data_IF_019351446828
#
_entry.id   IF_019351446828
#
_cell.length_a   1.000
_cell.length_b   1.000
_cell.length_c   1.000
_cell.angle_alpha   90.00
_cell.angle_beta   90.00
_cell.angle_gamma   90.00
#
_symmetry.space_group_name_H-M   'P 1'
#
loop_
_entity.id
_entity.type
_entity.pdbx_description
1 polymer ?
#
# COMPACT_ATOMS: atom_id res chain seq x y z
N UNK A 1 28.32 -4.38 -2.24
CA UNK A 1 28.61 -4.06 -0.57
C UNK A 1 27.26 -2.95 -0.18
N UNK A 2 27.06 -2.27 -1.06
CA UNK A 2 26.08 -1.69 -0.97
C UNK A 2 24.57 -2.06 -0.61
N UNK A 3 24.27 -2.99 -1.88
CA UNK A 3 23.40 -3.80 -2.25
C UNK A 3 22.66 -4.61 -0.60
N UNK A 4 24.17 -5.29 -0.03
CA UNK A 4 24.00 -6.83 0.87
C UNK A 4 23.54 -5.45 2.55
N UNK A 5 23.89 -4.34 2.42
CA UNK A 5 23.74 -3.15 3.68
C UNK A 5 22.06 -2.65 2.97
N UNK A 6 21.51 -2.47 2.26
CA UNK A 6 20.46 -2.43 1.86
C UNK A 6 19.03 -3.75 2.40
N UNK A 7 19.85 -4.48 2.04
CA UNK A 7 18.70 -5.79 2.25
C UNK A 7 18.98 -6.19 3.64
N UNK A 8 20.10 -6.17 4.56
CA UNK A 8 19.87 -6.42 6.26
C UNK A 8 18.66 -5.44 6.61
N UNK A 9 19.07 -4.54 6.53
CA UNK A 9 17.80 -3.17 6.30
C UNK A 9 16.44 -3.44 5.89
N UNK A 10 16.36 -4.13 4.62
CA UNK A 10 14.88 -4.42 4.48
C UNK A 10 14.35 -5.77 5.46
N UNK A 11 15.48 -6.66 5.78
CA UNK A 11 14.77 -7.77 6.35
C UNK A 11 14.96 -7.21 7.76
N UNK A 12 15.00 -6.81 8.38
CA UNK A 12 14.28 -5.70 10.05
C UNK A 12 13.47 -4.69 9.65
N UNK A 13 13.16 -4.01 8.51
CA UNK A 13 11.80 -3.39 8.10
C UNK A 13 10.97 -4.32 8.44
N UNK A 14 11.03 -5.54 7.41
CA UNK A 14 9.87 -6.37 7.56
C UNK A 14 9.75 -7.14 8.42
N UNK A 15 10.66 -7.45 9.67
CA UNK A 15 10.17 -7.86 11.25
C UNK A 15 9.91 -7.26 11.73
N UNK A 16 10.06 -5.82 11.88
CA UNK A 16 9.22 -4.83 12.69
C UNK A 16 8.12 -4.42 12.11
N UNK A 17 7.98 -4.70 10.73
CA UNK A 17 6.48 -4.93 10.01
C UNK A 17 5.43 -5.73 10.52
N UNK A 18 6.11 -6.47 10.68
CA UNK A 18 5.24 -8.00 10.89
C UNK A 18 5.11 -7.79 12.20
N UNK A 19 5.44 -7.46 12.85
CA UNK A 19 4.97 -6.68 14.36
C UNK A 19 3.80 -5.88 14.85
N UNK A 20 3.33 -5.71 14.12
CA UNK A 20 2.59 -4.15 13.42
C UNK A 20 0.96 -5.09 12.75
N UNK A 21 0.38 -4.41 12.40
CA UNK A 21 -1.22 -4.90 12.08
C UNK A 21 -1.87 -6.20 12.45
N UNK A 22 -1.92 -6.02 13.99
CA UNK A 22 -2.67 -7.25 14.39
C UNK A 22 -3.99 -7.41 13.98
N UNK A 23 -3.76 -8.69 14.35
CA UNK A 23 -5.17 -9.62 13.71
C UNK A 23 -5.20 -10.08 12.16
N UNK A 24 -4.45 -9.19 11.13
CA UNK A 24 -3.96 -9.00 9.81
C UNK A 24 -3.90 -10.27 9.18
N UNK A 25 -2.69 -11.23 10.47
CA UNK A 25 -1.83 -11.69 9.74
C UNK A 25 -2.52 -13.49 9.84
N UNK A 26 -3.63 -13.31 10.59
CA UNK A 26 -4.08 -14.32 10.96
C UNK A 26 -6.11 -14.38 10.29
N UNK A 27 -6.01 -13.71 9.53
CA UNK A 27 -7.27 -13.66 9.16
C UNK A 27 -7.85 -12.69 7.78
N UNK A 28 -8.67 -13.26 6.71
CA UNK A 28 -8.81 -12.38 5.49
C UNK A 28 -7.48 -12.73 4.81
N UNK A 29 -7.72 -11.55 4.03
CA UNK A 29 -6.47 -11.42 2.19
C UNK A 29 -5.02 -11.52 2.85
N UNK A 30 -4.54 -11.05 4.08
CA UNK A 30 -3.71 -10.75 4.68
C UNK A 30 -2.58 -11.47 5.39
N UNK A 31 -3.36 -12.74 5.32
CA UNK A 31 -2.33 -13.70 5.66
C UNK A 31 -1.27 -14.93 5.13
N UNK A 32 -1.38 -14.45 3.64
CA UNK A 32 -0.83 -14.88 2.62
C UNK A 32 0.62 -13.40 2.43
N UNK A 33 0.13 -12.66 2.65
CA UNK A 33 1.50 -11.31 3.04
C UNK A 33 2.35 -11.42 4.75
N UNK A 34 2.05 -11.97 5.51
CA UNK A 34 2.48 -12.28 6.74
C UNK A 34 2.84 -13.37 6.85
N UNK A 35 2.67 -14.35 5.75
CA UNK A 35 3.43 -15.23 5.57
C UNK A 35 4.87 -15.01 4.20
N UNK A 36 5.15 -14.67 3.21
CA UNK A 36 5.84 -14.06 3.01
C UNK A 36 6.80 -12.70 3.62
N UNK A 37 6.46 -11.91 4.67
CA UNK A 37 7.12 -11.35 5.40
C UNK A 37 8.03 -12.27 5.95
N UNK A 38 7.32 -13.70 6.53
CA UNK A 38 8.11 -14.50 7.29
C UNK A 38 8.82 -15.10 7.02
N UNK A 39 8.62 -15.67 5.68
CA UNK A 39 9.50 -16.39 5.09
C UNK A 39 10.76 -15.46 4.43
N UNK A 40 10.55 -14.02 3.98
CA UNK A 40 11.87 -12.97 3.86
C UNK A 40 12.71 -13.33 5.14
N UNK A 41 12.17 -12.53 5.83
CA UNK A 41 13.24 -12.35 7.04
C UNK A 41 13.60 -13.58 8.06
N UNK A 42 12.65 -14.59 7.96
CA UNK A 42 13.40 -15.38 9.55
C UNK A 42 13.87 -16.90 8.51
N UNK A 43 13.12 -17.12 7.40
CA UNK A 43 13.60 -18.17 6.74
C UNK A 43 14.41 -18.10 5.15
N UNK A 44 14.68 -16.52 5.04
CA UNK A 44 15.54 -16.52 3.72
C UNK A 44 15.36 -17.24 2.76
N UNK A 45 13.64 -17.55 2.42
CA UNK A 45 12.92 -18.50 1.23
C UNK A 45 13.26 -17.16 -0.06
N UNK A 46 12.77 -16.13 -0.18
CA UNK A 46 12.44 -15.13 -1.01
C UNK A 46 13.97 -14.84 -1.72
N UNK A 47 14.02 -15.07 -3.22
CA UNK A 47 14.99 -14.03 -4.09
C UNK A 47 15.42 -12.52 -3.55
N UNK A 48 16.61 -12.55 -3.70
CA UNK A 48 16.87 -10.54 -3.61
C UNK A 48 15.85 -9.59 -4.56
N UNK A 49 15.69 -10.13 -5.22
CA UNK A 49 14.48 -9.70 -6.23
C UNK A 49 13.14 -9.14 -5.98
N UNK A 50 12.95 -10.22 -4.94
CA UNK A 50 11.42 -9.53 -4.10
C UNK A 50 11.89 -8.66 -2.99
N UNK A 51 12.97 -8.20 -2.78
CA UNK A 51 13.14 -7.16 -1.62
C UNK A 51 12.58 -6.06 -1.58
N UNK A 52 12.59 -5.39 -3.36
CA UNK A 52 12.30 -4.39 -3.60
C UNK A 52 10.58 -3.99 -3.98
N UNK A 53 9.58 -4.86 -3.82
CA UNK A 53 8.66 -5.62 -4.23
C UNK A 53 8.07 -5.02 -2.53
N UNK A 54 8.84 -5.99 -1.42
CA UNK A 54 8.80 -6.02 -0.32
C UNK A 54 8.62 -4.46 0.80
N UNK A 55 9.90 -4.10 0.08
CA UNK A 55 10.03 -2.67 0.87
C UNK A 55 9.08 -1.74 0.26
N UNK A 56 8.81 -1.74 -1.35
CA UNK A 56 7.36 -0.76 -1.58
C UNK A 56 6.20 -0.98 -0.59
N UNK A 57 5.99 -2.22 -0.73
CA UNK A 57 4.58 -3.02 -0.01
C UNK A 57 4.62 -2.34 1.52
N UNK A 58 5.63 -2.28 2.48
CA UNK A 58 6.29 -2.09 3.83
C UNK A 58 5.65 -0.50 3.61
N UNK A 59 6.29 0.25 2.57
CA UNK A 59 6.34 1.64 2.69
C UNK A 59 5.02 1.90 2.45
N UNK A 60 4.32 1.34 1.31
CA UNK A 60 2.67 1.97 1.16
C UNK A 60 2.06 1.61 2.29
N UNK A 61 1.87 0.80 3.00
CA UNK A 61 1.26 0.44 4.01
C UNK A 61 1.28 1.07 5.15
N UNK A 62 2.99 1.72 5.56
CA UNK A 62 2.81 2.45 6.80
C UNK A 62 2.70 4.26 6.67
N UNK A 63 2.66 4.28 5.23
CA UNK A 63 2.38 5.40 4.54
C UNK A 63 0.52 5.95 4.58
N UNK A 64 0.27 4.55 4.53
CA UNK A 64 -1.28 5.10 4.37
C UNK A 64 -1.80 5.04 5.58
N UNK A 65 -1.32 4.00 6.72
CA UNK A 65 -1.63 3.81 7.81
C UNK A 65 -1.97 5.47 8.53
N UNK A 66 -0.11 6.41 8.55
CA UNK A 66 0.15 7.40 9.06
C UNK A 66 -1.05 8.09 8.34
N UNK A 67 -1.53 8.48 7.07
CA UNK A 67 -2.41 8.86 6.61
C UNK A 67 -3.86 8.94 6.92
N UNK A 68 -4.18 7.96 7.46
CA UNK A 68 -5.16 8.03 8.02
C UNK A 68 -5.62 8.57 9.28
N UNK A 69 -4.09 8.15 10.27
CA UNK A 69 -4.09 9.15 11.45
C UNK A 69 -4.13 10.25 11.48
N UNK A 70 -3.21 10.71 10.70
CA UNK A 70 -3.36 12.27 10.16
C UNK A 70 -4.81 13.23 9.65
N UNK A 71 -5.48 12.34 8.94
CA UNK A 71 -7.27 12.58 9.03
C UNK A 71 -8.42 12.46 9.89
N UNK A 72 -8.23 11.66 10.69
CA UNK A 72 -7.94 11.02 12.12
C UNK A 72 -8.18 12.77 12.89
N UNK A 73 -7.10 13.05 13.10
CA UNK A 73 -6.18 14.43 13.68
C UNK A 73 -6.63 15.10 12.96
N UNK A 74 -6.75 15.41 11.72
CA UNK A 74 -7.30 16.92 11.55
C UNK A 74 -8.67 17.20 11.47
N UNK A 75 -9.95 16.11 11.50
CA UNK A 75 -11.09 16.09 11.42
C UNK A 75 -11.62 15.97 13.14
N UNK A 76 -10.19 15.86 13.98
CA UNK A 76 -10.72 15.71 15.18
C UNK A 76 -11.92 14.42 15.98
N UNK A 77 -11.80 13.51 15.56
CA UNK A 77 -12.05 12.42 15.99
C UNK A 77 -11.49 11.71 16.56
N UNK A 78 -12.16 11.00 17.03
CA UNK A 78 -11.51 9.75 18.27
C UNK A 78 -11.24 8.71 17.43
N UNK A 79 -9.87 8.39 18.30
CA UNK A 79 -8.66 7.38 17.29
C UNK A 79 -9.17 5.86 17.91
N UNK A 80 -9.59 5.26 17.46
CA UNK A 80 -10.60 3.81 17.35
C UNK A 80 -9.83 2.96 18.49
N UNK A 81 -10.31 3.01 20.13
CA UNK A 81 -9.56 2.72 20.55
C UNK A 81 -8.52 3.13 21.68
N UNK A 82 -7.86 4.44 21.13
CA UNK A 82 -6.97 5.04 21.21
C UNK A 82 -5.65 4.52 20.76
N UNK A 83 -6.12 3.94 19.16
CA UNK A 83 -4.94 3.10 19.16
C UNK A 83 -4.71 4.06 17.86
N UNK A 84 -3.35 3.76 17.54
CA UNK A 84 -2.88 4.46 15.65
C UNK A 84 -3.33 3.27 14.98
N UNK A 85 -3.15 3.49 13.76
CA UNK A 85 -3.93 2.94 12.87
C UNK A 85 -3.08 1.64 12.36
N UNK A 86 -1.95 1.87 12.02
CA UNK A 86 -1.19 0.44 11.88
C UNK A 86 -1.41 -0.83 13.55
N UNK A 87 -1.30 0.04 14.63
CA UNK A 87 -1.39 -1.25 15.63
C UNK A 87 -2.85 -1.12 16.38
N UNK A 88 -3.91 -0.68 15.51
CA UNK A 88 -5.07 -1.10 15.82
C UNK A 88 -5.77 -2.14 15.44
N UNK A 89 -6.24 -3.15 16.37
CA UNK A 89 -6.73 -4.24 16.04
C UNK A 89 -8.42 -4.48 15.85
N UNK A 90 -8.50 -4.50 14.55
CA UNK A 90 -9.38 -4.55 13.87
C UNK A 90 -10.59 -5.48 14.15
N UNK A 91 -9.65 -7.07 14.39
CA UNK A 91 -10.89 -7.69 14.28
C UNK A 91 -11.78 -8.14 16.46
N UNK A 92 -10.40 -7.56 17.07
CA UNK A 92 -10.83 -7.24 18.31
C UNK A 92 -11.62 -6.20 18.57
N UNK A 93 -11.69 -5.20 18.13
CA UNK A 93 -12.24 -4.02 17.84
C UNK A 93 -14.09 -4.37 17.18
N UNK A 94 -14.38 -5.01 16.45
CA UNK A 94 -15.47 -5.62 16.01
C UNK A 94 -16.01 -6.18 16.91
N UNK A 95 -15.57 -7.26 17.51
CA UNK A 95 -15.59 -8.09 18.79
C UNK A 95 -16.69 -7.27 19.88
N UNK A 96 -15.74 -6.60 20.27
CA UNK A 96 -15.92 -5.62 21.19
C UNK A 96 -17.59 -4.64 21.17
N UNK A 97 -17.29 -4.28 20.08
CA UNK A 97 -18.57 -3.35 19.60
C UNK A 97 -20.01 -4.03 19.19
N UNK A 98 -19.57 -5.17 18.35
CA UNK A 98 -20.76 -6.18 18.34
C UNK A 98 -21.53 -6.66 20.34
N UNK A 99 -19.93 -7.08 21.10
CA UNK A 99 -20.78 -7.56 22.32
C UNK A 99 -21.35 -6.56 22.81
N UNK A 100 -20.94 -4.74 22.58
CA UNK A 100 -21.85 -3.49 23.44
C UNK A 100 -23.28 -3.15 22.60
N UNK A 101 -23.29 -3.62 21.04
CA UNK A 101 -24.32 -3.43 20.58
C UNK A 101 -25.81 -4.63 20.83
N UNK A 102 -25.16 -5.89 20.89
CA UNK A 102 -25.33 -7.20 20.99
C UNK A 102 -25.92 -7.83 22.44
N UNK A 103 -26.55 -6.79 23.32
CA UNK A 103 -27.43 -6.68 24.00
C UNK A 103 -28.93 -6.46 23.61
N UNK A 104 -29.17 -6.25 22.48
CA UNK A 104 -30.40 -6.23 21.71
C UNK A 104 -30.47 -7.47 21.01
N UNK A 105 -31.72 -8.01 20.65
CA UNK A 105 -32.16 -9.11 19.85
C UNK A 105 -32.14 -8.45 18.59
N UNK A 106 -32.15 -7.19 17.85
CA UNK A 106 -31.63 -6.92 17.07
C UNK A 106 -30.35 -5.84 16.08
N UNK A 107 -29.47 -6.26 17.21
CA UNK A 107 -28.04 -5.36 17.13
C UNK A 107 -27.41 -6.50 16.04
N UNK A 108 -27.05 -7.05 15.23
CA UNK A 108 -27.01 -7.54 14.18
C UNK A 108 -26.89 -6.39 13.13
N UNK A 109 -27.83 -6.93 13.11
CA UNK A 109 -28.66 -5.67 11.51
C UNK A 109 -28.82 -4.50 12.02
N UNK A 110 -28.43 -3.88 12.95
CA UNK A 110 -28.07 -2.32 13.39
C UNK A 110 -26.44 -2.01 13.04
N UNK A 111 -25.97 -3.15 13.24
CA UNK A 111 -24.26 -2.70 13.27
C UNK A 111 -23.80 -2.94 11.99
N UNK A 112 -24.31 -3.56 11.15
CA UNK A 112 -24.28 -3.98 10.14
C UNK A 112 -24.84 -2.70 9.02
N UNK A 113 -25.80 -2.20 9.32
CA UNK A 113 -26.55 -1.13 8.69
C UNK A 113 -25.80 0.17 9.05
N UNK A 114 -25.71 0.43 9.98
CA UNK A 114 -24.50 1.80 10.47
C UNK A 114 -23.45 1.52 9.89
N UNK A 115 -22.14 0.44 9.76
CA UNK A 115 -21.27 0.42 8.79
C UNK A 115 -21.47 0.71 8.00
N UNK A 116 -22.49 -0.10 6.83
CA UNK A 116 -22.59 0.25 5.80
C UNK A 116 -22.80 1.69 5.18
N UNK A 117 -23.51 2.59 6.39
CA UNK A 117 -24.16 3.69 5.91
C UNK A 117 -22.96 4.93 5.88
N UNK A 118 -22.04 4.78 7.32
CA UNK A 118 -20.87 5.56 7.12
C UNK A 118 -19.84 4.94 6.24
N UNK A 119 -19.58 3.81 5.41
CA UNK A 119 -18.29 3.11 4.51
C UNK A 119 -18.93 3.67 3.65
N UNK A 120 -19.93 3.26 2.87
CA UNK A 120 -20.47 3.86 1.33
C UNK A 120 -20.08 5.01 1.32
N UNK A 121 -20.48 6.08 2.52
CA UNK A 121 -19.82 7.55 2.09
C UNK A 121 -18.37 7.65 2.28
N UNK A 122 -17.54 6.84 2.57
CA UNK A 122 -15.94 7.10 2.60
C UNK A 122 -14.79 6.01 1.14
N UNK A 123 -16.31 4.75 0.72
CA UNK A 123 -15.88 3.97 -0.41
C UNK A 123 -14.97 5.19 -1.93
N UNK A 124 -15.11 6.38 -1.38
CA UNK A 124 -14.69 7.24 -2.65
C UNK A 124 -13.48 7.64 -2.05
N UNK A 125 -13.04 7.80 -0.86
CA UNK A 125 -11.89 8.68 -0.19
C UNK A 125 -10.62 8.24 -0.05
N UNK A 126 -10.80 6.65 -0.06
CA UNK A 126 -9.50 5.75 -0.03
C UNK A 126 -9.66 5.03 -1.32
N UNK A 127 -9.51 4.78 -2.74
CA UNK A 127 -9.92 4.62 -3.57
C UNK A 127 -8.27 4.61 -4.14
N UNK A 128 -7.19 4.73 -3.56
CA UNK A 128 -6.05 4.57 -3.56
C UNK A 128 -5.32 3.38 -4.41
N UNK A 129 -5.68 2.96 -5.52
CA UNK A 129 -5.23 1.58 -6.28
C UNK A 129 -3.97 1.40 -5.77
N UNK A 130 -3.25 0.60 -4.81
CA UNK A 130 -1.44 0.20 -5.14
C UNK A 130 -0.73 0.00 -6.28
N UNK A 131 0.21 0.62 -6.56
CA UNK A 131 0.73 0.35 -7.77
C UNK A 131 0.98 -1.22 -7.73
N UNK A 132 1.61 -1.48 -8.88
CA UNK A 132 2.06 -2.82 -9.02
C UNK A 132 2.96 -3.22 -8.31
N UNK A 133 4.21 -2.47 -7.73
CA UNK A 133 5.22 -3.09 -6.31
C UNK A 133 4.80 -2.93 -5.17
N UNK A 134 3.83 -2.32 -4.70
CA UNK A 134 3.23 -1.80 -3.71
C UNK A 134 2.07 -3.37 -2.92
N UNK A 135 2.29 -3.99 -3.66
CA UNK A 135 1.48 -5.01 -3.09
C UNK A 135 -0.13 -5.45 -3.41
N UNK A 136 -1.11 -6.19 -2.62
CA UNK A 136 -2.38 -6.20 -2.40
C UNK A 136 -2.97 -4.95 -1.63
N UNK A 137 -4.20 -4.60 -2.17
CA UNK A 137 -4.94 -3.85 -1.70
C UNK A 137 -5.01 -4.10 0.43
N UNK A 138 -4.87 -2.35 0.67
CA UNK A 138 -4.72 -2.44 2.04
C UNK A 138 -5.60 -1.83 2.51
N UNK A 139 -6.76 -2.87 3.29
CA UNK A 139 -8.19 -2.00 3.79
C UNK A 139 -8.11 -1.15 5.01
N UNK A 140 -7.12 -1.38 5.75
CA UNK A 140 -6.86 -1.19 7.37
C UNK A 140 -7.52 0.10 7.24
N UNK A 141 -6.36 1.07 6.75
CA UNK A 141 -6.50 2.62 6.69
C UNK A 141 -8.45 2.65 6.20
N UNK A 142 -8.89 2.39 5.32
CA UNK A 142 -10.24 2.27 4.87
C UNK A 142 -10.93 1.93 6.58
N UNK A 143 -10.98 1.24 7.04
CA UNK A 143 -11.70 0.13 8.20
C UNK A 143 -11.51 1.29 9.59
N UNK A 144 -10.15 1.69 9.54
CA UNK A 144 -10.00 2.54 10.79
C UNK A 144 -10.53 3.75 10.61
N UNK A 145 -11.09 4.06 9.72
CA UNK A 145 -11.64 5.99 9.61
C UNK A 145 -13.46 5.98 9.72
N UNK A 146 -13.85 4.15 8.86
CA UNK A 146 -14.77 4.35 9.52
C UNK A 146 -15.07 4.04 10.77
N UNK A 147 -14.14 3.60 11.65
CA UNK A 147 -14.69 2.92 13.26
C UNK A 147 -14.11 4.38 13.65
N UNK A 148 -13.48 5.32 12.98
CA UNK A 148 -13.20 6.23 13.99
C UNK A 148 -14.74 7.82 14.05
N UNK A 149 -15.54 7.70 12.64
CA UNK A 149 -16.41 7.96 12.56
C UNK A 149 -18.06 7.32 13.38
N UNK A 150 -17.61 5.87 13.51
CA UNK A 150 -18.83 5.12 13.99
C UNK A 150 -18.67 5.41 15.70
N UNK A 151 -16.98 5.83 16.08
CA UNK A 151 -17.24 6.43 17.54
C UNK A 151 -17.45 7.51 17.85
N UNK A 152 -17.04 8.42 16.87
CA UNK A 152 -17.20 9.94 17.07
C UNK A 152 -18.86 10.12 17.24
N UNK A 153 -20.08 9.25 16.66
CA UNK A 153 -21.09 9.14 16.55
C UNK A 153 -21.76 10.08 16.36
N UNK A 154 -21.31 10.72 15.46
CA UNK A 154 -22.17 12.04 14.54
C UNK A 154 -23.06 11.87 14.12
N UNK A 155 -24.09 12.79 14.11
CA UNK A 155 -25.34 12.99 12.91
C UNK A 155 -24.86 12.33 11.57
N UNK A 156 -25.94 11.93 10.93
CA UNK A 156 -25.74 11.43 9.57
C UNK A 156 -25.77 12.61 8.68
N UNK A 157 -26.10 14.08 8.58
CA UNK A 157 -25.67 15.02 8.28
C UNK A 157 -24.35 15.52 8.39
N UNK A 158 -23.81 15.58 9.64
CA UNK A 158 -22.37 16.13 9.53
C UNK A 158 -21.26 14.86 9.14
N UNK A 159 -21.94 13.39 9.16
CA UNK A 159 -21.14 12.33 8.77
C UNK A 159 -20.50 12.72 7.03
N UNK A 160 -22.31 13.01 6.08
CA UNK A 160 -22.16 13.40 4.85
C UNK A 160 -20.88 14.47 4.50
N UNK A 161 -21.20 15.97 5.48
CA UNK A 161 -20.53 16.76 5.33
C UNK A 161 -19.33 16.12 5.35
N UNK A 162 -18.62 15.96 6.45
CA UNK A 162 -17.15 15.56 6.89
C UNK A 162 -16.82 14.41 5.69
N UNK A 163 -17.43 13.25 5.60
CA UNK A 163 -17.21 12.26 4.55
C UNK A 163 -16.85 13.39 3.00
N UNK A 164 -17.57 14.35 2.68
CA UNK A 164 -17.33 14.96 1.43
C UNK A 164 -15.90 15.60 1.72
N UNK A 165 -15.94 16.89 2.84
CA UNK A 165 -14.27 17.29 3.07
C UNK A 165 -13.36 16.03 2.80
N UNK A 166 -13.56 15.30 3.46
CA UNK A 166 -12.00 14.11 3.68
C UNK A 166 -11.45 13.88 1.73
N UNK A 167 -13.07 13.33 1.15
CA UNK A 167 -13.21 13.30 -0.47
C UNK A 167 -12.09 14.33 -0.93
N UNK A 168 -12.58 15.78 -0.66
CA UNK A 168 -11.78 16.97 -1.25
C UNK A 168 -10.19 17.12 -0.95
N UNK A 169 -10.14 16.56 0.40
CA UNK A 169 -8.59 16.76 1.25
C UNK A 169 -8.22 15.64 0.27
N UNK A 170 -8.30 14.37 0.11
CA UNK A 170 -7.76 13.82 -0.57
C UNK A 170 -7.56 13.83 -1.84
N UNK A 171 -8.51 14.31 -2.53
CA UNK A 171 -8.15 14.57 -3.98
C UNK A 171 -7.51 15.93 -4.52
N UNK A 172 -7.12 16.98 -3.44
CA UNK A 172 -5.86 17.90 -3.55
C UNK A 172 -4.50 17.59 -3.60
N UNK A 173 -4.73 16.28 -2.23
CA UNK A 173 -3.15 15.96 -2.24
C UNK A 173 -2.73 14.79 -3.07
N UNK A 174 -3.74 13.99 -3.75
CA UNK A 174 -3.17 13.67 -4.78
C UNK A 174 -2.95 14.66 -5.72
N UNK A 175 -3.87 16.05 -6.38
CA UNK A 175 -3.32 16.63 -7.23
C UNK A 175 -2.11 17.61 -6.46
N UNK A 176 -1.85 18.03 -5.69
CA UNK A 176 -0.93 18.73 -5.45
C UNK A 176 0.54 17.67 -5.76
N UNK A 177 0.25 16.17 -5.04
CA UNK A 177 1.66 15.46 -5.21
C UNK A 177 2.17 15.35 -6.62
N UNK A 178 0.71 15.30 -7.30
CA UNK A 178 1.00 15.37 -9.12
C UNK A 178 1.78 16.25 -9.79
N UNK A 179 1.00 17.35 -9.12
CA UNK A 179 1.76 18.63 -9.75
C UNK A 179 3.68 19.07 -9.12
N UNK A 180 3.52 18.28 -8.14
CA UNK A 180 5.39 18.80 -7.15
C UNK A 180 6.26 17.08 -7.93
N UNK A 181 5.52 16.73 -8.35
CA UNK A 181 6.38 15.51 -9.36
C UNK A 181 6.34 15.92 -10.59
N UNK A 182 5.29 16.55 -10.70
CA UNK A 182 5.71 17.01 -12.25
C UNK A 182 6.80 18.27 -12.49
N UNK A 183 6.52 19.15 -11.72
CA UNK A 183 7.55 20.17 -11.52
C UNK A 183 9.05 20.10 -10.64
N UNK A 184 9.33 18.54 -10.65
CA UNK A 184 10.78 18.10 -10.16
C UNK A 184 11.74 18.36 -10.89
N UNK A 185 12.70 18.90 -11.07
CA UNK A 185 13.78 18.93 -11.91
C UNK A 185 14.43 17.73 -12.40
N UNK A 186 14.62 16.80 -11.02
CA UNK A 186 15.49 15.41 -11.13
C UNK A 186 14.22 14.23 -11.27
N UNK A 187 12.88 14.65 -11.48
CA UNK A 187 12.23 13.73 -11.88
C UNK A 187 11.76 13.82 -13.88
N UNK A 188 12.39 14.92 -14.43
CA UNK A 188 12.22 15.18 -15.32
C UNK A 188 13.83 14.73 -16.17
N UNK A 189 14.94 14.75 -15.22
CA UNK A 189 15.82 14.62 -15.81
C UNK A 189 15.96 12.67 -15.41
N UNK A 190 15.49 12.54 -14.83
CA UNK A 190 15.29 10.48 -14.74
C UNK A 190 15.00 10.03 -16.08
N UNK A 191 13.37 10.85 -16.18
CA UNK A 191 12.62 10.65 -17.63
C UNK A 191 13.50 10.89 -18.99
N UNK A 192 13.37 11.71 -18.67
CA UNK A 192 15.05 11.84 -20.07
C UNK A 192 16.16 11.00 -20.24
N UNK A 193 16.59 10.21 -18.87
CA UNK A 193 17.73 9.29 -18.75
C UNK A 193 17.51 8.15 -19.43
N UNK A 194 15.87 7.68 -18.47
CA UNK A 194 15.67 6.59 -19.14
C UNK A 194 14.79 6.51 -20.70
N UNK A 195 14.42 7.61 -21.23
CA UNK A 195 14.24 7.38 -22.32
C UNK A 195 15.16 7.37 -23.18
N UNK A 196 16.38 7.92 -23.58
CA UNK A 196 17.83 7.52 -23.85
C UNK A 196 18.20 6.42 -23.68
N UNK A 197 17.94 5.33 -22.22
CA UNK A 197 18.45 4.31 -22.13
C UNK A 197 17.67 3.02 -23.39
N UNK A 198 15.97 3.62 -23.14
CA UNK A 198 15.19 2.47 -23.94
C UNK A 198 15.37 3.07 -25.59
N UNK A 199 15.97 4.06 -26.13
CA UNK A 199 16.08 4.77 -27.50
C UNK A 199 17.52 4.21 -27.93
N UNK A 200 18.01 3.81 -27.03
CA UNK A 200 19.49 2.89 -27.34
C UNK A 200 19.55 1.66 -27.04
N UNK A 201 18.59 1.12 -26.38
CA UNK A 201 18.71 -0.27 -26.61
C UNK A 201 17.55 -0.85 -27.55
N UNK A 202 16.60 0.10 -28.31
CA UNK A 202 15.25 -0.35 -29.18
C UNK A 202 16.83 0.15 -30.92
N UNK A 203 17.73 1.03 -30.56
CA UNK A 203 18.54 1.05 -31.85
C UNK A 203 19.63 -0.09 -31.60
N UNK A 204 19.92 -0.69 -30.74
CA UNK A 204 20.67 -1.86 -30.82
C UNK A 204 20.08 -2.88 -31.35
N UNK A 205 18.98 -2.91 -30.80
CA UNK A 205 18.65 -4.11 -30.95
C UNK A 205 17.97 -4.25 -33.20
N UNK A 206 18.17 -3.24 -33.05
CA UNK A 206 17.75 -2.79 -34.82
C UNK A 206 18.92 -2.87 -35.80
N UNK A 207 19.95 -2.85 -34.91
CA UNK A 207 21.39 -2.78 -35.43
C UNK A 207 21.69 -4.13 -36.35
N UNK A 208 21.52 -4.29 -38.01
CA UNK A 208 22.02 -5.47 -38.20
C UNK A 208 23.16 -5.83 -37.28
N UNK A 209 23.23 -7.24 -37.22
CA UNK A 209 24.46 -7.96 -36.42
C UNK A 209 25.32 -8.53 -38.15
N UNK A 210 26.44 -7.79 -38.33
CA UNK A 210 27.63 -8.27 -39.28
C UNK A 210 27.74 -9.83 -38.81
N UNK A 211 26.86 -10.82 -39.76
CA UNK A 211 27.76 -12.10 -40.07
C UNK A 211 29.08 -11.94 -40.38
N UNK A 212 30.24 -12.13 -39.96
CA UNK A 212 31.01 -12.78 -39.87
C UNK A 212 31.22 -13.77 -41.07
N UNK A 213 31.44 -13.64 -42.40
CA UNK A 213 31.34 -14.44 -43.13
C UNK A 213 32.82 -15.48 -43.28
N UNK A 214 32.39 -16.94 -42.53
CA UNK A 214 33.79 -17.49 -42.72
C UNK A 214 33.86 -18.25 -44.28
N UNK A 215 35.06 -17.54 -44.92
CA UNK A 215 35.46 -18.58 -46.00
C UNK A 215 36.06 -19.26 -45.59
N UNK A 216 35.66 -20.38 -46.13
CA UNK A 216 35.85 -21.65 -46.21
C UNK A 216 36.93 -21.80 -47.70
N UNK A 217 38.36 -20.92 -47.42
CA UNK A 217 38.89 -21.98 -48.82
C UNK A 217 39.40 -23.32 -48.78
N UNK A 218 38.86 -24.01 -49.31
CA UNK A 218 38.93 -25.67 -49.47
C UNK A 218 40.02 -25.17 -51.14
N UNK A 219 41.27 -25.86 -50.76
CA UNK A 219 42.41 -25.89 -51.31
C UNK A 219 42.32 -27.66 -51.64
N UNK A 220 41.85 -28.67 -52.36
CA UNK A 220 42.40 -29.54 -53.00
C UNK A 220 43.93 -30.03 -53.52
N UNK A 221 44.51 -30.37 -52.94
CA UNK A 221 45.61 -31.26 -53.76
C UNK A 221 45.37 -32.77 -53.66
N UNK A 222 46.38 -33.39 -54.79
CA UNK A 222 46.29 -34.85 -55.20
C UNK A 222 45.05 -35.19 -56.01
#
# INVERSE_FOLDING_TARGET
MSALIAQHRIKEMAMMFHATCPGDWTHGREVAWGGTLFGFYQLGIFPESEAAEIYSTIRFRWEMALLADFVVAMFEFPMPRNEMCIMWDWHSWMVELRVKTSMSDHSDSEFDQRWHAVASQLNHCFQTPPLPDQGPLFMRPFKYLVAALLEANKPEHETSGISSAIQEFMQNAEAFHQQRVFASPEVGRRGREWLRSVGRRARKSLSPRKRKRSSTTESASC
#
